data_IF_594492551808
#
_entry.id   IF_594492551808
#
_cell.length_a   1.000
_cell.length_b   1.000
_cell.length_c   1.000
_cell.angle_alpha   90.00
_cell.angle_beta   90.00
_cell.angle_gamma   90.00
#
_symmetry.space_group_name_H-M   'P 1'
#
loop_
_entity.id
_entity.type
_entity.pdbx_description
1 polymer ?
#
# COMPACT_ATOMS: atom_id res chain seq x y z
N UNK A 1 16.48 23.49 -3.15
CA UNK A 1 15.85 22.46 -3.82
C UNK A 1 16.54 21.39 -4.91
N UNK A 2 16.89 21.91 -6.25
CA UNK A 2 16.99 21.02 -7.28
C UNK A 2 18.46 20.53 -6.90
N UNK A 3 19.46 21.75 -6.13
CA UNK A 3 20.83 21.03 -6.03
C UNK A 3 20.75 19.86 -5.05
N UNK A 4 19.68 19.86 -4.07
CA UNK A 4 19.25 18.59 -2.92
C UNK A 4 18.96 17.48 -4.29
N UNK A 5 17.78 17.51 -4.82
CA UNK A 5 17.46 16.32 -5.87
C UNK A 5 18.96 15.89 -6.18
N UNK A 6 19.32 16.46 -7.06
CA UNK A 6 20.39 16.18 -7.49
C UNK A 6 21.74 15.53 -6.80
N UNK A 7 21.93 15.98 -5.24
CA UNK A 7 22.40 14.92 -3.99
C UNK A 7 21.93 13.60 -3.95
N UNK A 8 20.48 13.89 -3.22
CA UNK A 8 20.19 12.77 -3.22
C UNK A 8 19.94 11.59 -4.57
N UNK A 9 19.94 11.97 -5.77
CA UNK A 9 20.02 11.08 -7.18
C UNK A 9 21.53 10.25 -6.88
N UNK A 10 22.24 10.98 -6.59
CA UNK A 10 23.83 11.00 -6.08
C UNK A 10 23.79 9.97 -5.57
N UNK A 11 23.53 10.31 -4.24
CA UNK A 11 23.40 9.31 -3.07
C UNK A 11 22.96 7.68 -2.64
N UNK A 12 21.31 7.96 -3.36
CA UNK A 12 20.31 6.89 -3.52
C UNK A 12 21.42 6.19 -5.03
N UNK A 13 21.90 6.52 -5.53
CA UNK A 13 22.10 5.86 -6.99
C UNK A 13 22.38 4.32 -6.60
N UNK A 14 23.32 4.11 -4.88
CA UNK A 14 24.74 3.36 -4.63
C UNK A 14 23.82 2.86 -3.37
N UNK A 15 22.26 2.98 -3.70
CA UNK A 15 21.19 1.77 -2.88
C UNK A 15 20.72 1.17 -3.97
N UNK A 16 21.33 -0.85 -4.24
CA UNK A 16 20.67 -1.44 -4.66
C UNK A 16 19.26 -1.95 -4.37
N UNK A 17 19.18 -2.51 -3.03
CA UNK A 17 18.10 -2.82 -2.35
C UNK A 17 17.30 -2.16 -1.32
N UNK A 18 16.02 -2.35 -0.83
CA UNK A 18 15.42 -1.55 -0.05
C UNK A 18 14.66 -0.50 -0.30
N UNK A 19 14.31 0.34 0.87
CA UNK A 19 13.87 1.57 1.11
C UNK A 19 14.41 2.49 2.17
N UNK A 20 14.93 1.96 3.01
CA UNK A 20 14.83 2.45 4.45
C UNK A 20 15.37 3.73 4.71
N UNK A 21 16.81 3.96 3.45
CA UNK A 21 17.40 5.25 3.47
C UNK A 21 16.69 6.27 3.34
N UNK A 22 15.76 6.22 2.32
CA UNK A 22 14.71 7.17 1.45
C UNK A 22 14.13 7.19 2.33
N UNK A 23 13.37 6.62 3.21
CA UNK A 23 12.29 6.23 4.10
C UNK A 23 13.04 7.17 5.35
N UNK A 24 14.25 7.15 5.77
CA UNK A 24 14.52 7.69 7.11
C UNK A 24 15.34 8.76 6.49
N UNK A 25 15.69 9.56 5.40
CA UNK A 25 15.46 10.83 4.83
C UNK A 25 14.64 11.70 4.73
N UNK A 26 13.62 10.62 4.06
CA UNK A 26 12.08 11.62 3.94
C UNK A 26 11.58 11.95 5.21
N UNK A 27 11.67 11.07 6.77
CA UNK A 27 11.48 11.56 7.83
C UNK A 27 12.15 12.47 8.36
N UNK A 28 13.57 12.69 8.18
CA UNK A 28 14.24 13.40 8.66
C UNK A 28 14.29 14.87 8.26
N UNK A 29 13.52 15.45 6.59
CA UNK A 29 13.38 16.33 6.17
C UNK A 29 11.90 16.90 6.56
N UNK A 30 10.80 15.53 6.48
CA UNK A 30 9.58 16.17 7.03
C UNK A 30 9.39 17.01 8.37
N UNK A 31 10.17 16.62 9.40
CA UNK A 31 10.68 17.28 11.00
C UNK A 31 11.09 18.43 11.00
N UNK A 32 12.36 18.65 10.00
CA UNK A 32 13.05 19.33 10.07
C UNK A 32 12.54 20.77 9.09
N UNK A 33 11.73 20.55 8.37
CA UNK A 33 11.65 21.39 7.75
C UNK A 33 9.70 21.91 7.73
N UNK A 34 9.02 23.50 7.33
CA UNK A 34 7.54 23.11 6.61
C UNK A 34 6.93 23.00 5.84
N UNK A 35 5.46 22.25 6.15
CA UNK A 35 4.85 21.68 5.18
C UNK A 35 5.03 22.34 4.04
N UNK A 36 5.19 23.47 3.41
CA UNK A 36 5.24 24.20 2.43
C UNK A 36 6.65 23.79 1.13
N UNK A 37 7.52 23.82 2.12
CA UNK A 37 8.88 23.06 1.58
C UNK A 37 8.45 21.76 1.77
N UNK A 38 8.27 21.11 1.94
CA UNK A 38 8.25 19.19 2.08
C UNK A 38 7.20 19.22 1.06
N UNK A 39 6.27 20.05 0.39
CA UNK A 39 5.19 19.46 -0.79
C UNK A 39 5.68 19.87 -1.68
N UNK A 40 6.47 20.80 -1.95
CA UNK A 40 7.00 20.96 -2.84
C UNK A 40 8.43 20.50 -3.39
N UNK A 41 8.74 20.02 -1.79
CA UNK A 41 10.09 18.95 -2.26
C UNK A 41 9.66 17.47 -2.78
N UNK A 42 8.57 17.24 -2.02
CA UNK A 42 8.02 15.53 -2.34
C UNK A 42 7.85 15.90 -3.82
N UNK A 43 7.08 16.82 -4.75
CA UNK A 43 6.73 16.92 -6.09
C UNK A 43 8.06 16.86 -6.57
N UNK A 44 9.06 17.76 -6.43
CA UNK A 44 10.20 17.89 -7.29
C UNK A 44 11.40 16.61 -7.04
N UNK A 45 11.20 15.72 -6.06
CA UNK A 45 11.36 14.45 -6.07
C UNK A 45 10.61 13.49 -6.98
N UNK A 46 9.49 13.59 -6.94
CA UNK A 46 8.76 12.45 -7.48
C UNK A 46 8.84 12.91 -9.32
N UNK A 47 9.31 13.82 -9.93
CA UNK A 47 10.22 13.84 -11.31
C UNK A 47 11.33 13.47 -11.52
N UNK A 48 11.90 13.20 -10.40
CA UNK A 48 12.94 12.55 -11.00
C UNK A 48 13.17 10.96 -11.58
N UNK A 49 13.98 11.23 -12.60
CA UNK A 49 14.41 9.78 -13.23
C UNK A 49 14.92 8.88 -12.58
N UNK A 50 15.44 9.05 -11.28
CA UNK A 50 15.81 7.93 -10.49
C UNK A 50 14.66 7.48 -9.49
N UNK A 51 14.36 5.88 -9.61
CA UNK A 51 13.13 5.79 -8.85
C UNK A 51 13.43 5.83 -7.36
N UNK A 52 14.78 5.71 -6.91
CA UNK A 52 14.64 5.78 -5.31
C UNK A 52 14.31 7.44 -5.00
N UNK A 53 14.56 8.26 -5.44
CA UNK A 53 14.25 9.53 -5.05
C UNK A 53 12.71 9.64 -5.74
N UNK A 54 11.83 8.88 -6.42
CA UNK A 54 10.72 9.42 -6.78
C UNK A 54 10.11 8.65 -4.82
N UNK A 55 10.74 6.98 -5.09
CA UNK A 55 10.63 6.23 -3.70
C UNK A 55 10.49 7.27 -2.27
N UNK A 56 11.20 8.38 -2.04
CA UNK A 56 11.66 9.45 -1.51
C UNK A 56 10.91 10.34 -1.11
N UNK A 57 10.32 11.19 -2.54
CA UNK A 57 9.42 11.34 -2.90
C UNK A 57 7.95 10.84 -1.63
N UNK A 58 7.28 9.83 -2.53
CA UNK A 58 6.60 9.53 -2.17
C UNK A 58 6.46 9.20 -0.55
N UNK A 59 7.23 8.81 0.29
CA UNK A 59 7.29 8.90 1.71
C UNK A 59 6.75 10.56 2.18
N UNK A 60 7.22 11.54 1.61
CA UNK A 60 6.77 12.54 2.05
C UNK A 60 5.24 13.10 1.52
N UNK A 61 5.10 12.31 0.72
CA UNK A 61 3.57 12.06 0.57
C UNK A 61 2.63 11.38 0.91
N UNK A 62 3.04 10.51 1.54
CA UNK A 62 2.56 9.93 2.79
C UNK A 62 2.60 10.77 4.28
N UNK A 63 3.49 11.27 4.48
CA UNK A 63 3.43 12.19 5.42
C UNK A 63 2.98 13.88 5.17
N UNK A 64 2.56 13.59 4.11
CA UNK A 64 1.41 15.30 3.65
C UNK A 64 -0.07 14.76 3.53
N UNK A 65 -0.84 13.10 3.22
CA UNK A 65 -1.35 12.68 2.99
C UNK A 65 -2.91 13.40 3.42
N UNK A 66 -3.00 14.00 4.27
CA UNK A 66 -3.96 14.70 5.38
C UNK A 66 -4.64 15.73 4.09
N UNK A 67 -3.72 16.09 3.59
CA UNK A 67 -4.14 16.90 2.33
C UNK A 67 -4.99 16.60 1.04
N UNK A 68 -6.02 16.69 0.69
CA UNK A 68 -6.85 15.37 0.02
C UNK A 68 -6.51 16.39 -1.32
N UNK A 69 -5.18 17.12 -1.64
CA UNK A 69 -4.95 17.06 -3.28
C UNK A 69 -3.78 16.24 -2.92
N UNK A 70 -3.06 15.67 -2.13
CA UNK A 70 -2.14 14.88 -1.99
C UNK A 70 -2.27 13.29 -2.21
N UNK A 71 -3.41 13.45 -1.68
CA UNK A 71 -4.20 11.75 -1.33
C UNK A 71 -4.79 11.21 -2.90
N UNK A 72 -5.49 12.52 -3.50
CA UNK A 72 -5.87 12.22 -5.40
C UNK A 72 -4.75 11.93 -5.61
N UNK A 73 -3.37 12.86 -5.70
CA UNK A 73 -1.99 12.70 -6.48
C UNK A 73 -1.76 11.07 -6.68
N UNK A 74 -1.17 10.69 -4.84
CA UNK A 74 -1.10 9.36 -4.98
C UNK A 74 -1.95 8.38 -5.59
N UNK A 75 -3.21 8.34 -5.70
CA UNK A 75 -4.28 7.86 -6.44
C UNK A 75 -4.11 7.16 -7.35
N UNK A 76 -3.98 8.87 -8.16
CA UNK A 76 -4.59 9.21 -9.47
C UNK A 76 -2.74 8.66 -10.50
N UNK A 77 -2.00 9.45 -10.07
CA UNK A 77 -0.43 9.54 -10.85
C UNK A 77 0.23 8.37 -10.00
N UNK A 78 0.86 8.48 -8.71
CA UNK A 78 1.55 8.27 -8.03
C UNK A 78 1.25 6.43 -8.29
N UNK A 79 0.20 5.89 -8.13
CA UNK A 79 -0.15 4.15 -8.60
C UNK A 79 -0.16 3.99 -10.40
N UNK A 80 0.43 4.71 -10.84
CA UNK A 80 0.78 4.88 -12.90
C UNK A 80 2.31 4.38 -12.74
N UNK A 81 3.03 4.61 -11.63
CA UNK A 81 4.36 4.71 -11.75
C UNK A 81 4.96 3.18 -12.22
N UNK A 82 6.09 3.55 -13.58
CA UNK A 82 5.96 1.92 -14.02
C UNK A 82 7.21 1.35 -13.09
N UNK A 83 7.58 2.10 -12.42
CA UNK A 83 8.52 1.03 -10.86
C UNK A 83 8.01 0.76 -9.85
N UNK A 84 7.97 -0.82 -9.84
CA UNK A 84 6.78 -1.69 -8.86
C UNK A 84 7.79 -1.39 -7.42
N UNK A 85 9.02 -0.48 -7.32
CA UNK A 85 9.37 -0.43 -5.38
C UNK A 85 8.93 0.89 -5.64
N UNK A 86 8.59 1.52 -6.49
CA UNK A 86 7.54 2.72 -5.97
C UNK A 86 6.29 2.35 -5.64
N UNK A 87 5.71 1.72 -6.49
CA UNK A 87 4.17 1.20 -6.20
C UNK A 87 4.17 0.60 -4.36
N UNK A 88 5.27 -0.12 -4.21
CA UNK A 88 5.23 -1.01 -2.74
C UNK A 88 5.62 0.17 -2.14
N UNK A 89 6.61 1.40 -1.99
CA UNK A 89 6.11 2.85 -1.03
C UNK A 89 4.69 3.39 -1.53
N UNK A 90 4.23 3.40 -2.09
CA UNK A 90 2.49 3.78 -2.16
C UNK A 90 1.53 2.93 -1.01
N UNK A 91 2.06 1.65 -1.19
CA UNK A 91 1.09 1.28 0.02
C UNK A 91 1.63 1.69 1.88
N UNK A 92 2.64 1.94 1.61
CA UNK A 92 3.57 2.59 2.79
C UNK A 92 2.71 4.06 3.12
N UNK A 93 2.58 4.51 2.03
CA UNK A 93 2.23 5.95 2.02
C UNK A 93 0.68 6.02 2.52
N UNK A 94 -0.08 5.16 1.78
CA UNK A 94 -1.68 5.12 2.26
C UNK A 94 -1.90 4.37 3.41
N UNK A 95 -0.70 3.33 4.34
CA UNK A 95 -0.99 2.83 5.45
C UNK A 95 -0.53 4.43 6.01
N UNK A 96 0.00 5.09 5.64
CA UNK A 96 0.80 6.57 6.94
C UNK A 96 -0.55 7.06 6.66
N UNK A 97 -1.66 7.38 5.60
CA UNK A 97 -2.61 7.78 5.92
C UNK A 97 -3.67 7.59 6.62
N UNK A 98 -4.11 6.35 6.77
CA UNK A 98 -4.78 5.51 7.37
C UNK A 98 -4.40 5.66 8.67
N UNK A 99 -2.82 5.57 9.04
CA UNK A 99 -2.72 5.52 10.72
C UNK A 99 -3.06 7.80 10.95
N UNK A 100 -2.77 8.08 10.11
CA UNK A 100 -3.06 9.45 10.88
C UNK A 100 -4.30 9.87 10.35
N UNK A 101 -5.48 9.72 9.90
CA UNK A 101 -6.63 9.61 9.58
C UNK A 101 -7.67 8.44 10.92
N UNK A 102 -7.47 7.81 11.31
CA UNK A 102 -7.70 6.36 12.18
C UNK A 102 -8.30 5.82 10.97
N UNK A 103 -7.70 4.47 11.33
CA UNK A 103 -8.20 3.17 9.89
C UNK A 103 -10.27 3.44 9.76
N UNK A 104 -10.61 3.48 11.09
CA UNK A 104 -12.57 3.09 10.72
C UNK A 104 -12.38 4.48 10.07
N UNK A 105 -12.11 5.66 10.53
CA UNK A 105 -12.21 6.75 9.25
C UNK A 105 -11.65 7.05 8.19
N UNK A 106 -10.96 6.16 8.15
CA UNK A 106 -10.41 5.80 6.50
C UNK A 106 -11.24 4.98 5.69
N UNK A 107 -12.20 4.45 6.10
CA UNK A 107 -12.89 2.92 5.50
C UNK A 107 -13.33 3.56 4.04
N UNK A 108 -14.07 5.04 4.03
CA UNK A 108 -14.43 5.32 2.84
C UNK A 108 -13.25 5.64 1.80
N UNK A 109 -12.26 6.06 1.97
CA UNK A 109 -10.94 6.04 1.08
C UNK A 109 -10.53 4.54 0.53
N UNK A 110 -10.73 3.67 1.37
CA UNK A 110 -10.14 2.61 1.24
C UNK A 110 -10.94 2.21 0.45
N UNK A 111 -12.59 1.91 0.57
CA UNK A 111 -13.11 1.19 -0.02
C UNK A 111 -13.25 2.19 -1.71
N UNK A 112 -13.16 3.22 -1.88
CA UNK A 112 -12.68 4.31 -3.03
C UNK A 112 -11.92 3.85 -3.90
N UNK A 113 -10.07 3.78 -3.07
CA UNK A 113 -9.56 2.98 -3.65
C UNK A 113 -9.42 1.26 -4.06
N UNK A 114 -10.11 0.21 -3.42
CA UNK A 114 -10.15 -1.02 -3.94
C UNK A 114 -11.01 -0.96 -5.28
N UNK A 115 -11.99 0.24 -5.34
CA UNK A 115 -12.79 0.41 -6.66
C UNK A 115 -12.24 1.01 -8.08
N UNK A 116 -10.92 1.32 -7.22
CA UNK A 116 -10.19 2.11 -8.17
C UNK A 116 -10.20 1.03 -9.93
N UNK A 117 -9.88 1.82 -11.17
CA UNK A 117 -9.57 0.85 -12.18
C UNK A 117 -8.66 0.54 -12.38
N UNK A 118 -7.59 1.67 -11.42
CA UNK A 118 -6.42 1.25 -11.31
C UNK A 118 -5.74 -0.23 -10.49
N UNK A 119 -5.16 -1.27 -10.93
CA UNK A 119 -4.65 -2.31 -10.13
C UNK A 119 -3.67 -1.70 -9.09
N UNK A 120 -2.62 -1.15 -9.43
CA UNK A 120 -1.90 -0.84 -8.51
C UNK A 120 -2.29 0.12 -7.10
N UNK A 121 -3.79 1.00 -7.15
CA UNK A 121 -4.22 1.09 -6.19
C UNK A 121 -4.84 0.46 -5.55
N UNK A 122 -5.48 -0.49 -5.78
CA UNK A 122 -6.04 -1.49 -5.28
C UNK A 122 -5.65 -2.90 -4.61
N UNK A 123 -4.27 -2.96 -5.26
CA UNK A 123 -3.02 -3.98 -4.66
C UNK A 123 -2.58 -2.85 -3.57
N UNK A 124 -2.16 -1.47 -3.65
CA UNK A 124 -1.78 -0.33 -2.39
C UNK A 124 -2.33 -0.49 -1.04
N UNK A 125 -4.10 -0.76 -1.44
CA UNK A 125 -4.86 -1.00 -0.19
C UNK A 125 -4.65 -2.15 0.19
N UNK A 126 -4.70 -3.61 -0.47
CA UNK A 126 -4.26 -4.88 -0.03
C UNK A 126 -3.16 -5.00 0.77
N UNK A 127 -2.13 -4.30 0.00
CA UNK A 127 -0.83 -5.01 0.73
C UNK A 127 -0.80 -4.02 2.49
N UNK A 128 -1.48 -3.34 2.39
CA UNK A 128 -1.32 -2.43 3.77
C UNK A 128 -2.35 -2.92 4.53
N UNK A 129 -3.46 -3.94 4.17
CA UNK A 129 -4.53 -4.59 4.63
C UNK A 129 -3.29 -5.77 5.27
N UNK A 130 -2.81 -6.18 4.97
CA UNK A 130 -1.72 -7.40 5.30
C UNK A 130 -1.53 -7.12 6.68
N UNK A 131 -1.02 -6.43 7.07
CA UNK A 131 -0.49 -5.75 8.36
C UNK A 131 -1.63 -4.85 9.30
N UNK A 132 -2.67 -5.33 8.42
CA UNK A 132 -3.31 -4.00 8.92
C UNK A 132 -4.39 -4.58 10.53
N UNK A 133 -4.69 -6.15 10.17
CA UNK A 133 -4.97 -6.50 11.62
C UNK A 133 -4.44 -6.82 12.86
N UNK A 134 -3.42 -5.74 12.60
CA UNK A 134 -2.25 -5.82 13.85
C UNK A 134 -2.68 -4.44 14.16
N UNK A 135 -3.67 -3.67 13.41
CA UNK A 135 -3.85 -2.11 13.81
C UNK A 135 -4.90 -1.87 14.63
N UNK A 136 -5.27 -0.96 15.05
CA UNK A 136 -6.43 -1.47 16.60
C UNK A 136 -7.78 -1.57 15.83
N UNK A 137 -8.04 -0.98 14.45
CA UNK A 137 -9.41 -0.75 14.40
C UNK A 137 -9.80 -2.56 13.65
N UNK A 138 -8.78 -3.07 12.82
CA UNK A 138 -9.03 -4.10 12.03
C UNK A 138 -8.31 -5.42 13.02
N UNK A 139 -7.56 -5.04 14.18
CA UNK A 139 -7.33 -5.95 15.43
C UNK A 139 -8.88 -6.59 15.84
N UNK A 140 -9.40 -5.58 16.33
CA UNK A 140 -10.83 -5.93 16.74
C UNK A 140 -11.90 -6.25 16.06
N UNK A 141 -11.68 -5.90 14.82
CA UNK A 141 -12.90 -6.42 13.44
C UNK A 141 -12.03 -6.71 12.34
N UNK A 142 -11.21 -7.97 12.82
CA UNK A 142 -10.63 -8.36 11.53
C UNK A 142 -11.55 -8.84 10.71
N UNK A 143 -12.75 -9.20 10.28
CA UNK A 143 -14.05 -9.81 9.44
C UNK A 143 -13.86 -8.48 8.36
N UNK A 144 -13.50 -6.49 8.62
CA UNK A 144 -13.93 -6.21 8.06
C UNK A 144 -13.13 -6.02 7.21
N UNK A 145 -11.74 -6.71 7.15
CA UNK A 145 -10.66 -6.59 6.31
C UNK A 145 -10.73 -7.85 5.32
N UNK A 146 -11.19 -8.69 6.11
CA UNK A 146 -11.39 -10.21 5.26
C UNK A 146 -12.29 -10.05 4.05
N UNK A 147 -13.29 -9.36 4.18
CA UNK A 147 -14.20 -9.60 3.49
C UNK A 147 -13.84 -7.98 2.38
N UNK A 148 -13.16 -7.00 2.38
CA UNK A 148 -13.12 -6.20 1.44
C UNK A 148 -11.59 -7.02 0.46
N UNK A 149 -10.45 -7.69 1.73
CA UNK A 149 -9.55 -8.50 0.69
C UNK A 149 -10.52 -9.27 0.03
N UNK A 150 -11.41 -10.16 0.34
CA UNK A 150 -11.99 -11.29 -0.57
C UNK A 150 -12.93 -10.84 -1.71
N UNK A 151 -13.31 -9.74 -1.53
CA UNK A 151 -14.13 -9.39 -3.03
C UNK A 151 -13.13 -9.26 -3.60
N UNK A 152 -11.95 -9.02 -3.88
CA UNK A 152 -11.25 -8.90 -5.11
C UNK A 152 -10.68 -10.32 -5.58
N UNK A 153 -11.14 -11.28 -4.78
CA UNK A 153 -10.69 -12.58 -5.37
C UNK A 153 -10.37 -12.96 -6.89
N UNK A 154 -11.61 -12.42 -7.74
CA UNK A 154 -11.30 -12.37 -8.85
C UNK A 154 -11.11 -11.54 -10.08
N UNK A 155 -10.31 -10.40 -9.17
CA UNK A 155 -9.89 -9.56 -9.64
C UNK A 155 -9.08 -9.70 -10.97
N UNK A 156 -8.93 -8.69 -12.47
CA UNK A 156 -8.53 -9.03 -13.46
C UNK A 156 -7.10 -8.97 -13.38
N UNK A 157 -6.43 -8.18 -12.57
CA UNK A 157 -4.84 -8.30 -12.19
C UNK A 157 -4.75 -9.49 -11.79
N UNK A 158 -3.82 -10.36 -12.29
CA UNK A 158 -2.99 -11.51 -11.04
C UNK A 158 -2.12 -10.74 -10.19
N UNK A 159 -1.20 -9.72 -10.23
CA UNK A 159 -0.78 -9.00 -9.17
C UNK A 159 -2.00 -9.04 -7.95
N UNK A 160 -3.12 -8.23 -8.10
CA UNK A 160 -3.82 -7.94 -7.04
C UNK A 160 -4.72 -9.36 -6.74
N UNK A 161 -4.38 -10.44 -7.70
CA UNK A 161 -5.14 -11.41 -6.92
C UNK A 161 -3.89 -12.51 -6.24
N UNK A 162 -3.10 -12.19 -6.30
CA UNK A 162 -1.68 -12.61 -5.49
C UNK A 162 -1.43 -12.16 -4.28
N UNK A 163 -2.20 -10.72 -4.24
CA UNK A 163 -1.69 -10.03 -3.21
C UNK A 163 -2.71 -10.20 -2.07
N UNK A 164 -3.81 -10.29 -3.02
CA UNK A 164 -4.90 -11.11 -1.98
C UNK A 164 -4.54 -12.71 -1.39
N UNK A 165 -4.64 -13.46 -2.02
CA UNK A 165 -4.06 -14.61 -1.50
C UNK A 165 -3.27 -14.73 -0.55
N UNK A 166 -2.13 -13.61 -1.04
CA UNK A 166 -1.03 -13.90 0.36
C UNK A 166 -1.16 -13.15 1.46
N UNK A 167 -2.25 -11.67 1.46
CA UNK A 167 -2.98 -11.50 2.60
C UNK A 167 -3.64 -12.29 3.57
N UNK A 168 -4.63 -12.82 2.33
CA UNK A 168 -5.81 -13.97 3.88
C UNK A 168 -5.11 -14.81 4.13
N UNK A 169 -3.79 -15.43 3.17
CA UNK A 169 -2.84 -16.02 4.28
C UNK A 169 -2.16 -15.88 5.42
N UNK A 170 -1.21 -14.58 5.52
CA UNK A 170 -0.89 -13.82 6.37
C UNK A 170 -1.75 -13.38 7.73
N UNK A 171 -3.21 -13.46 6.91
CA UNK A 171 -4.35 -12.84 8.38
C UNK A 171 -4.35 -14.18 8.96
N UNK A 172 -4.55 -15.32 8.06
CA UNK A 172 -4.68 -16.88 8.95
C UNK A 172 -3.89 -17.23 10.08
N UNK A 173 -2.71 -16.53 9.75
CA UNK A 173 -1.60 -17.32 10.64
C UNK A 173 -2.18 -17.17 12.86
N UNK A 174 -2.98 -15.49 12.57
CA UNK A 174 -3.33 -15.41 13.74
C UNK A 174 -5.56 -15.21 13.98
N UNK A 175 -5.90 -15.58 12.35
CA UNK A 175 -6.76 -15.88 12.51
C UNK A 175 -8.08 -17.27 11.60
N UNK A 176 -7.28 -18.47 11.93
CA UNK A 176 -7.34 -19.41 11.09
C UNK A 176 -9.04 -20.09 10.94
N UNK A 177 -9.42 -19.43 12.04
CA UNK A 177 -11.19 -19.93 11.62
C UNK A 177 -11.67 -19.18 11.28
N UNK A 178 -11.76 -17.67 11.25
CA UNK A 178 -12.22 -16.69 10.16
C UNK A 178 -12.05 -16.63 8.80
N UNK A 179 -10.49 -17.39 8.56
CA UNK A 179 -10.06 -17.37 7.04
C UNK A 179 -10.88 -18.91 6.80
N UNK A 180 -10.77 -19.77 7.80
CA UNK A 180 -11.77 -21.17 7.11
C UNK A 180 -13.18 -20.77 6.71
N UNK A 181 -13.57 -20.30 7.47
CA UNK A 181 -14.74 -19.53 7.33
C UNK A 181 -15.27 -19.19 5.88
N UNK A 182 -14.21 -17.71 5.84
CA UNK A 182 -14.33 -17.22 4.62
C UNK A 182 -14.07 -18.58 3.44
N UNK A 183 -12.74 -18.97 3.22
CA UNK A 183 -12.87 -20.01 1.81
C UNK A 183 -13.51 -21.07 1.73
N UNK A 184 -14.32 -21.44 3.19
CA UNK A 184 -15.58 -22.45 2.80
C UNK A 184 -16.39 -21.48 2.06
N UNK A 185 -16.70 -20.30 1.82
CA UNK A 185 -18.12 -19.83 1.20
C UNK A 185 -17.55 -19.76 -0.62
N UNK A 186 -16.75 -20.13 -0.74
CA UNK A 186 -16.38 -19.94 -2.32
C UNK A 186 -16.91 -20.69 -2.75
N UNK A 187 -17.08 -20.25 -4.15
CA UNK A 187 -17.38 -21.42 -5.06
C UNK A 187 -15.59 -21.45 -5.73
N UNK A 188 -15.26 -22.44 -5.89
CA UNK A 188 -14.02 -22.90 -6.94
C UNK A 188 -13.94 -22.78 -8.48
N UNK A 189 -15.24 -22.33 -8.81
CA UNK A 189 -15.82 -22.84 -10.49
C UNK A 189 -14.36 -22.03 -11.33
N UNK A 190 -13.66 -20.55 -11.22
CA UNK A 190 -12.74 -19.81 -12.23
C UNK A 190 -11.89 -20.48 -11.36
N UNK A 191 -10.14 -20.09 -12.85
CA UNK A 191 -9.28 -20.16 -12.39
C UNK A 191 -8.98 -18.99 -11.76
N UNK A 192 -9.04 -18.26 -11.49
CA UNK A 192 -8.62 -17.43 -10.36
C UNK A 192 -8.90 -17.45 -9.04
N UNK A 193 -10.27 -17.48 -9.08
CA UNK A 193 -10.75 -18.23 -7.62
C UNK A 193 -9.89 -19.01 -7.21
N UNK A 194 -9.40 -19.86 -7.92
CA UNK A 194 -8.65 -21.69 -7.73
C UNK A 194 -7.19 -20.90 -7.13
N UNK A 195 -6.52 -19.77 -7.94
CA UNK A 195 -4.85 -19.42 -8.03
C UNK A 195 -5.23 -18.65 -6.05
N UNK A 196 -6.38 -17.68 -6.28
CA UNK A 196 -6.63 -16.58 -5.07
C UNK A 196 -6.51 -18.17 -3.56
N UNK A 197 -7.24 -18.98 -3.74
CA UNK A 197 -7.82 -19.95 -2.58
C UNK A 197 -6.92 -21.06 -2.26
N UNK A 198 -5.49 -21.16 -3.37
CA UNK A 198 -4.79 -21.98 -3.25
C UNK A 198 -3.75 -21.43 -2.12
N UNK A 199 -3.18 -20.15 -2.46
CA UNK A 199 -2.40 -19.24 -1.68
C UNK A 199 -3.01 -19.00 -0.13
N UNK A 200 -4.17 -18.96 -0.12
CA UNK A 200 -4.77 -18.47 1.14
C UNK A 200 -4.93 -19.32 2.19
N UNK A 201 -5.08 -20.88 1.29
CA UNK A 201 -5.60 -22.04 2.13
C UNK A 201 -3.61 -22.81 2.64
N UNK A 202 -2.88 -21.72 2.47
CA UNK A 202 -0.96 -22.69 2.82
C UNK A 202 -1.22 -22.95 4.05
N UNK A 203 -1.90 -22.16 4.83
CA UNK A 203 -1.72 -22.59 6.78
C UNK A 203 -3.46 -22.84 6.96
N UNK A 204 -4.33 -23.37 6.60
CA UNK A 204 -5.51 -23.31 6.87
C UNK A 204 -5.27 -25.05 6.82
N UNK A 205 -5.61 -25.90 8.27
CA UNK A 205 -5.70 -27.42 8.56
C UNK A 205 -7.27 -27.82 8.14
N UNK A 206 -7.97 -28.45 7.59
CA UNK A 206 -9.38 -28.71 6.87
C UNK A 206 -10.18 -29.68 8.10
#
# INVERSE_FOLDING_TARGET
MKEYIANLEKEFSLIENGFKEEERRALADYKSNDREYIKKLAFLAYESAAYQVRMYGVFLFGYLSEEGDILAFMGDEVSKDDNWRVQEVLAKAFDEFCKKTGYEKALPVIDEWLRSNNPNARRAVIEGLRIWTSRSYFKDNPIEAVRRISDLKEDTSEYVRKSVGNALRDISKKFPELIKMELSSWKLESKEIKQVYKLASKFISW
#
